data_IF_131300230411
#
_entry.id   IF_131300230411
#
_cell.length_a   1.000
_cell.length_b   1.000
_cell.length_c   1.000
_cell.angle_alpha   90.00
_cell.angle_beta   90.00
_cell.angle_gamma   90.00
#
_symmetry.space_group_name_H-M   'P 1'
#
loop_
_entity.id
_entity.type
_entity.pdbx_description
1 polymer ?
#
# COMPACT_ATOMS: atom_id res chain seq x y z
N UNK A 1 -32.86 -33.97 26.24
CA UNK A 1 -31.95 -34.73 25.76
C UNK A 1 -31.77 -34.07 24.33
N UNK A 2 -30.71 -32.30 24.25
CA UNK A 2 -30.65 -31.44 23.27
C UNK A 2 -29.20 -31.84 22.68
N UNK A 3 -29.03 -32.02 21.62
CA UNK A 3 -28.35 -31.63 20.67
C UNK A 3 -27.70 -30.71 20.77
N UNK A 4 -26.31 -31.01 21.14
CA UNK A 4 -24.98 -29.65 21.19
C UNK A 4 -24.67 -29.87 19.71
N UNK A 5 -25.40 -28.90 18.77
CA UNK A 5 -24.94 -28.23 17.66
C UNK A 5 -23.28 -27.93 17.80
N UNK A 6 -22.02 -29.10 17.49
CA UNK A 6 -20.71 -28.34 17.89
C UNK A 6 -20.43 -27.86 16.14
N UNK A 7 -21.30 -25.97 15.80
CA UNK A 7 -20.59 -25.58 14.76
C UNK A 7 -19.22 -25.18 15.22
N UNK A 8 -18.21 -25.97 13.92
CA UNK A 8 -16.79 -25.55 13.72
C UNK A 8 -17.38 -23.83 13.00
N UNK A 9 -16.28 -23.29 13.67
CA UNK A 9 -16.37 -21.50 13.61
C UNK A 9 -16.25 -21.36 11.99
N UNK A 10 -16.69 -21.30 11.37
CA UNK A 10 -16.81 -20.69 9.79
C UNK A 10 -14.97 -20.31 9.79
N UNK A 11 -14.30 -20.61 9.00
CA UNK A 11 -12.95 -20.12 8.73
C UNK A 11 -12.96 -18.19 8.11
N UNK A 12 -12.75 -17.79 9.12
CA UNK A 12 -12.83 -16.36 8.88
C UNK A 12 -12.18 -16.14 7.51
N UNK A 13 -12.66 -15.44 6.69
CA UNK A 13 -12.33 -14.89 5.27
C UNK A 13 -11.07 -14.42 5.00
N UNK A 14 -10.06 -14.90 4.68
CA UNK A 14 -8.51 -14.43 4.19
C UNK A 14 -8.79 -13.30 3.72
N UNK A 15 -7.46 -12.26 4.67
CA UNK A 15 -8.16 -10.61 4.48
C UNK A 15 -7.70 -10.89 2.85
N UNK A 16 -7.08 -11.42 2.44
CA UNK A 16 -6.75 -11.17 1.00
C UNK A 16 -7.70 -12.04 0.00
N UNK A 17 -8.97 -12.26 0.45
CA UNK A 17 -10.03 -12.52 -0.47
C UNK A 17 -10.79 -11.59 -1.04
N UNK A 18 -10.81 -10.79 -1.89
CA UNK A 18 -11.18 -9.98 -3.21
C UNK A 18 -12.31 -10.49 -3.08
N UNK A 19 -13.79 -10.05 -2.64
CA UNK A 19 -14.60 -10.23 -2.74
C UNK A 19 -15.29 -8.48 -3.26
N UNK A 20 -15.29 -8.32 -4.62
CA UNK A 20 -16.34 -7.36 -5.42
C UNK A 20 -17.75 -6.65 -4.98
N UNK A 21 -18.23 -7.96 -4.76
CA UNK A 21 -19.54 -7.45 -4.66
C UNK A 21 -20.20 -7.31 -3.33
N UNK A 22 -19.09 -7.90 -2.09
CA UNK A 22 -19.09 -7.44 -0.16
C UNK A 22 -18.53 -5.96 -0.63
N UNK A 23 -17.77 -6.11 -1.18
CA UNK A 23 -17.17 -4.48 -1.27
C UNK A 23 -18.09 -3.48 -1.22
N UNK A 24 -18.94 -3.66 -2.74
CA UNK A 24 -19.51 -2.85 -3.11
C UNK A 24 -20.71 -2.70 -2.56
N UNK A 25 -21.62 -3.84 -1.65
CA UNK A 25 -22.45 -3.57 -0.41
C UNK A 25 -22.36 -2.75 0.61
N UNK A 26 -21.04 -2.80 0.85
CA UNK A 26 -20.36 -2.29 1.98
C UNK A 26 -20.31 -0.85 1.58
N UNK A 27 -20.06 -0.05 0.89
CA UNK A 27 -20.31 1.24 0.47
C UNK A 27 -21.35 1.53 0.23
N UNK A 28 -22.69 1.28 0.72
CA UNK A 28 -24.10 1.80 0.85
C UNK A 28 -24.54 1.27 2.08
N UNK A 29 -23.42 0.78 3.10
CA UNK A 29 -24.11 0.59 4.68
C UNK A 29 -23.26 1.26 5.39
N UNK A 30 -21.55 1.56 4.85
CA UNK A 30 -21.23 2.60 6.00
C UNK A 30 -20.59 3.91 5.67
N UNK A 31 -20.14 4.06 7.20
CA UNK A 31 -19.97 5.64 6.61
C UNK A 31 -17.98 5.61 6.69
N UNK A 32 -17.57 6.38 5.97
CA UNK A 32 -15.87 5.92 6.12
C UNK A 32 -15.28 7.32 6.50
N UNK A 33 -14.30 7.38 7.35
CA UNK A 33 -13.48 8.30 7.68
C UNK A 33 -12.81 8.86 6.48
N UNK A 34 -12.55 8.24 5.69
CA UNK A 34 -11.25 8.97 4.58
C UNK A 34 -11.94 7.65 3.37
N UNK A 35 -12.55 8.88 2.27
CA UNK A 35 -12.36 8.46 0.88
C UNK A 35 -11.00 8.41 -0.13
N UNK A 36 -10.18 7.32 -0.89
CA UNK A 36 -9.04 7.69 -1.39
C UNK A 36 -9.62 7.56 -2.88
N UNK A 37 -9.60 7.88 -3.90
CA UNK A 37 -10.11 8.00 -5.16
C UNK A 37 -8.29 7.31 -6.20
N UNK A 38 -8.24 6.24 -6.47
CA UNK A 38 -7.05 6.36 -7.52
C UNK A 38 -6.30 5.37 -6.66
N UNK A 39 -5.79 4.31 -7.12
CA UNK A 39 -5.34 2.86 -6.37
C UNK A 39 -3.47 2.92 -6.53
N UNK A 40 -3.13 4.44 -6.91
CA UNK A 40 -1.75 3.70 -7.42
C UNK A 40 -0.99 3.98 -6.13
N UNK A 41 0.22 4.71 -6.33
CA UNK A 41 1.51 4.32 -5.18
C UNK A 41 0.91 5.45 -4.07
N UNK A 42 0.16 6.73 -4.42
CA UNK A 42 0.63 7.91 -3.73
C UNK A 42 -1.40 7.19 -2.65
N UNK A 43 -2.08 6.99 -3.70
CA UNK A 43 -3.11 6.77 -2.84
C UNK A 43 -3.48 5.11 -2.07
N UNK A 44 -2.56 4.19 -2.59
CA UNK A 44 -2.20 3.03 -1.54
C UNK A 44 -1.57 3.13 -0.34
N UNK A 45 -0.65 4.26 -0.26
CA UNK A 45 0.07 4.67 0.68
C UNK A 45 -0.79 5.66 2.06
N UNK A 46 -1.59 6.59 1.05
CA UNK A 46 -1.90 7.27 1.87
C UNK A 46 -3.99 6.11 3.19
N UNK A 47 -3.93 5.49 1.76
CA UNK A 47 -5.56 4.24 2.48
C UNK A 47 -4.45 3.67 3.49
N UNK A 48 -3.03 3.16 3.70
CA UNK A 48 -2.01 2.54 4.53
C UNK A 48 -1.95 3.32 5.58
N UNK A 49 -1.65 4.69 5.77
CA UNK A 49 -1.27 5.23 6.29
C UNK A 49 -2.62 5.40 7.51
N UNK A 50 -3.81 5.88 6.89
CA UNK A 50 -5.21 6.71 7.23
C UNK A 50 -5.66 4.99 8.31
N UNK A 51 -5.63 3.76 7.91
CA UNK A 51 -5.61 2.60 8.07
C UNK A 51 -5.31 2.29 9.69
N UNK A 52 -3.56 2.37 9.23
CA UNK A 52 -3.10 2.34 10.65
C UNK A 52 -3.29 3.24 11.69
N UNK A 53 -3.76 4.30 11.56
CA UNK A 53 -3.87 5.44 12.70
C UNK A 53 -5.41 5.31 12.95
N UNK A 54 -5.80 4.08 12.51
CA UNK A 54 -7.44 3.37 12.89
C UNK A 54 -8.42 4.21 12.26
N UNK A 55 -8.09 4.60 11.15
CA UNK A 55 -9.39 5.25 10.39
C UNK A 55 -9.85 4.09 9.41
N UNK A 56 -11.18 4.38 9.14
CA UNK A 56 -12.27 3.67 8.38
C UNK A 56 -11.66 4.33 7.06
N UNK A 57 -11.06 3.57 6.54
CA UNK A 57 -10.81 3.98 4.69
C UNK A 57 -11.54 2.89 3.43
N UNK A 58 -11.71 3.57 2.83
CA UNK A 58 -12.40 3.14 1.47
C UNK A 58 -11.40 3.82 -0.35
N UNK A 59 -10.89 2.94 -0.19
CA UNK A 59 -10.00 3.14 -1.75
C UNK A 59 -10.81 3.16 -2.35
N UNK A 60 -11.12 3.62 -3.88
CA UNK A 60 -11.59 3.39 -5.09
C UNK A 60 -10.63 3.63 -6.07
N UNK A 61 -10.66 2.39 -6.77
CA UNK A 61 -10.01 2.51 -8.25
C UNK A 61 -10.66 1.53 -9.47
N UNK A 62 -10.72 2.64 -10.65
CA UNK A 62 -11.72 1.90 -11.35
C UNK A 62 -10.85 1.17 -12.45
N UNK A 63 -9.63 0.40 -12.54
CA UNK A 63 -9.16 -0.50 -13.06
C UNK A 63 -8.53 -1.06 -11.99
N UNK A 64 -7.50 -1.92 -12.03
CA UNK A 64 -6.74 -2.57 -10.76
C UNK A 64 -5.69 -1.65 -10.67
N UNK A 65 -5.00 -2.25 -9.34
CA UNK A 65 -4.31 -1.31 -8.17
C UNK A 65 -2.74 -0.91 -9.19
N UNK A 66 -2.38 0.08 -9.26
CA UNK A 66 -1.11 0.27 -9.91
C UNK A 66 -1.35 0.21 -11.65
N UNK A 67 -2.12 0.19 -11.75
CA UNK A 67 -2.56 0.00 -13.12
C UNK A 67 -2.10 1.21 -13.99
N UNK A 68 -1.79 2.23 -13.53
CA UNK A 68 -1.74 3.53 -13.89
C UNK A 68 -0.11 3.85 -14.27
N UNK A 69 0.42 5.29 -13.65
CA UNK A 69 1.32 5.87 -13.82
C UNK A 69 2.63 4.94 -12.98
N UNK A 70 1.70 4.16 -12.04
CA UNK A 70 2.72 3.37 -10.98
C UNK A 70 3.67 2.35 -11.39
N UNK A 71 2.60 1.68 -12.42
CA UNK A 71 3.51 0.63 -12.74
C UNK A 71 4.40 1.10 -14.52
N UNK A 72 4.86 2.34 -14.47
CA UNK A 72 5.19 2.77 -15.71
C UNK A 72 6.59 3.32 -15.47
N UNK A 73 7.03 3.20 -13.96
CA UNK A 73 8.26 3.78 -13.80
C UNK A 73 9.23 2.50 -13.66
N UNK A 74 10.25 3.48 -13.68
CA UNK A 74 11.90 2.56 -13.57
C UNK A 74 11.21 1.41 -12.11
N UNK A 75 10.52 1.63 -11.36
CA UNK A 75 10.28 0.74 -10.26
C UNK A 75 11.53 0.46 -9.10
N UNK A 76 12.59 1.75 -9.27
CA UNK A 76 13.37 1.84 -8.27
C UNK A 76 12.96 2.50 -7.18
N UNK A 77 13.20 2.30 -5.71
CA UNK A 77 13.24 2.70 -4.37
C UNK A 77 14.13 3.11 -4.23
N UNK A 78 14.57 4.74 -4.35
CA UNK A 78 15.83 5.43 -4.05
C UNK A 78 15.61 6.35 -3.26
N UNK A 79 16.97 6.61 -2.87
CA UNK A 79 17.47 7.59 -1.75
C UNK A 79 17.12 9.11 -2.27
N UNK A 80 17.10 9.35 -3.88
CA UNK A 80 17.08 10.99 -3.80
C UNK A 80 18.27 11.11 -4.63
N UNK A 81 19.40 10.62 -4.98
CA UNK A 81 20.68 10.99 -4.98
C UNK A 81 20.69 12.12 -6.00
N UNK A 82 19.69 12.52 -6.82
CA UNK A 82 19.65 14.04 -7.29
C UNK A 82 19.58 14.89 -6.62
N UNK A 83 18.91 14.89 -5.37
CA UNK A 83 18.56 15.51 -4.46
C UNK A 83 19.78 16.52 -3.81
N UNK A 84 21.38 15.39 -4.07
CA UNK A 84 22.43 15.68 -2.87
C UNK A 84 23.13 16.37 -3.84
N UNK A 85 22.96 16.85 -5.03
CA UNK A 85 23.42 17.59 -6.04
C UNK A 85 22.71 19.01 -5.82
N UNK A 86 21.81 19.20 -4.81
CA UNK A 86 20.64 20.77 -4.78
C UNK A 86 20.61 21.05 -3.50
N UNK A 87 21.56 20.16 -2.77
CA UNK A 87 21.97 20.68 -1.00
C UNK A 87 20.81 19.69 -0.32
N UNK A 88 19.79 19.09 -0.77
CA UNK A 88 18.41 18.88 -0.01
C UNK A 88 18.35 17.87 0.55
N UNK A 89 19.21 17.63 2.03
CA UNK A 89 19.41 16.38 2.67
C UNK A 89 18.38 15.95 3.66
N UNK A 90 17.46 17.19 3.74
CA UNK A 90 16.23 16.45 4.20
C UNK A 90 15.31 15.66 3.59
N UNK A 91 15.29 15.80 2.42
CA UNK A 91 14.23 14.87 1.84
C UNK A 91 15.27 13.70 1.13
N UNK A 92 16.28 13.21 0.72
CA UNK A 92 17.73 12.48 1.02
C UNK A 92 17.30 11.76 2.43
N UNK A 93 17.28 12.18 3.24
CA UNK A 93 16.87 11.52 4.52
C UNK A 93 15.75 10.98 4.67
N UNK A 94 14.29 11.47 4.45
CA UNK A 94 13.18 11.11 4.59
C UNK A 94 12.86 10.08 3.07
N UNK A 95 13.81 10.20 2.08
CA UNK A 95 13.60 9.03 1.25
C UNK A 95 13.92 7.57 1.47
N UNK A 96 15.39 7.69 2.11
CA UNK A 96 16.23 6.67 2.74
C UNK A 96 15.38 6.21 3.91
N UNK A 97 14.66 6.43 4.94
CA UNK A 97 13.71 5.83 6.11
C UNK A 97 12.77 5.48 5.65
N UNK A 98 11.96 6.22 3.94
CA UNK A 98 11.16 5.63 3.31
C UNK A 98 11.30 4.07 3.18
N UNK A 99 12.61 4.53 2.44
CA UNK A 99 12.86 3.36 1.65
C UNK A 99 13.72 2.06 3.23
N UNK A 100 14.04 2.56 3.81
CA UNK A 100 14.15 1.35 5.08
C UNK A 100 12.66 0.48 5.40
N UNK A 101 11.71 1.63 5.59
CA UNK A 101 10.77 0.56 6.15
C UNK A 101 9.93 0.01 5.75
N UNK A 102 10.34 0.62 3.36
CA UNK A 102 9.32 -0.78 2.40
C UNK A 102 10.45 -2.02 2.81
N UNK A 103 11.49 -1.62 2.87
CA UNK A 103 12.89 -3.33 3.10
C UNK A 103 12.20 -4.04 4.15
N UNK A 104 11.86 -3.43 5.11
CA UNK A 104 11.63 -4.50 6.59
C UNK A 104 10.08 -4.89 6.34
N UNK A 105 8.98 -3.64 5.46
CA UNK A 105 7.61 -4.25 5.40
C UNK A 105 7.51 -5.70 4.20
N UNK A 106 8.10 -5.26 3.32
CA UNK A 106 7.91 -5.96 2.00
C UNK A 106 9.21 -6.66 1.48
N UNK A 107 10.33 -7.67 2.45
CA UNK A 107 11.25 -8.07 2.21
C UNK A 107 11.77 -9.11 0.54
N UNK A 108 10.31 -9.49 0.05
CA UNK A 108 10.05 -10.28 -1.18
C UNK A 108 9.85 -9.46 -1.77
N UNK A 109 9.49 -8.30 -2.04
CA UNK A 109 9.23 -7.36 -2.85
C UNK A 109 10.75 -6.41 -3.18
N UNK A 110 10.93 -6.06 -2.39
CA UNK A 110 11.82 -4.83 -2.03
C UNK A 110 13.93 -5.08 -1.49
N UNK A 111 14.24 -5.16 -2.89
CA UNK A 111 15.76 -5.80 -2.48
C UNK A 111 16.41 -4.68 -3.42
N UNK A 112 18.24 -4.95 -2.60
CA UNK A 112 18.69 -4.16 -2.98
C UNK A 112 19.60 -4.32 -4.18
N UNK A 113 19.71 -3.38 -5.01
CA UNK A 113 19.99 -3.61 -6.98
C UNK A 113 21.01 -2.75 -6.78
N UNK A 114 22.59 -3.32 -7.45
CA UNK A 114 23.33 -2.51 -7.88
C UNK A 114 23.14 -1.81 -8.95
N UNK A 115 23.68 -0.76 -9.30
CA UNK A 115 23.91 -0.08 -10.82
C UNK A 115 24.66 0.94 -10.70
N UNK A 116 24.87 1.46 -12.85
CA UNK A 116 25.95 2.04 -12.71
C UNK A 116 25.44 3.41 -12.79
N UNK A 117 26.61 4.33 -11.97
CA UNK A 117 26.25 5.94 -11.93
C UNK A 117 27.63 6.44 -12.52
N UNK A 118 27.45 6.72 -13.99
CA UNK A 118 28.33 7.39 -14.86
C UNK A 118 28.59 9.03 -14.27
N UNK A 119 29.81 9.14 -13.59
CA UNK A 119 30.45 10.33 -12.96
C UNK A 119 31.20 11.17 -14.04
N UNK A 120 30.57 11.94 -14.19
CA UNK A 120 31.47 13.07 -15.30
C UNK A 120 32.06 14.02 -15.01
#
# INVERSE_FOLDING_TARGET
MGEIRSGKPEPRPSPLAWDRARHLQALGERIFDLVVVGGGATGCSVARDAALRGLSVCLLERGDVASGASSRTTRFIHGGLRYLRTYEFGFVREGLQERSILMTAAPHLVRPTQFLYPAY
#
